data_IF_596494797326
#
_entry.id   IF_596494797326
#
_cell.length_a   1.000
_cell.length_b   1.000
_cell.length_c   1.000
_cell.angle_alpha   90.00
_cell.angle_beta   90.00
_cell.angle_gamma   90.00
#
_symmetry.space_group_name_H-M   'P 1'
#
loop_
_entity.id
_entity.type
_entity.pdbx_description
1 polymer ?
#
# COMPACT_ATOMS: atom_id res chain seq x y z
N UNK A 1 -20.17 17.10 11.35
CA UNK A 1 -20.18 16.02 10.88
C UNK A 1 -21.50 15.56 9.53
N UNK A 2 -22.40 15.44 10.11
CA UNK A 2 -23.74 15.94 9.04
C UNK A 2 -23.59 16.32 7.50
N UNK A 3 -23.15 17.22 7.43
CA UNK A 3 -22.88 18.41 7.03
C UNK A 3 -21.53 18.32 5.81
N UNK A 4 -20.37 17.27 6.21
CA UNK A 4 -19.50 16.82 5.95
C UNK A 4 -19.77 15.49 4.85
N UNK A 5 -20.52 14.80 5.77
CA UNK A 5 -20.67 13.84 4.84
C UNK A 5 -21.67 13.94 3.38
N UNK A 6 -22.29 14.78 4.03
CA UNK A 6 -23.25 15.34 2.51
C UNK A 6 -22.64 15.81 1.51
N UNK A 7 -21.41 16.34 2.01
CA UNK A 7 -20.72 16.87 1.01
C UNK A 7 -20.16 15.90 0.18
N UNK A 8 -18.92 15.10 0.92
CA UNK A 8 -18.24 13.67 0.45
C UNK A 8 -19.26 13.47 -0.42
N UNK A 9 -19.90 12.64 -0.01
CA UNK A 9 -21.04 12.16 -1.06
C UNK A 9 -21.62 12.88 -2.28
N UNK A 10 -21.56 13.88 -2.27
CA UNK A 10 -22.09 15.01 -3.52
C UNK A 10 -20.78 15.28 -4.31
N UNK A 11 -19.62 15.39 -3.59
CA UNK A 11 -18.43 15.74 -4.03
C UNK A 11 -17.80 14.29 -5.07
N UNK A 12 -17.31 13.59 -4.04
CA UNK A 12 -16.48 12.36 -4.70
C UNK A 12 -16.92 10.82 -3.79
N UNK A 13 -18.34 10.50 -4.66
CA UNK A 13 -18.85 9.34 -3.88
C UNK A 13 -18.13 7.98 -3.79
N UNK A 14 -17.00 7.94 -4.89
CA UNK A 14 -15.98 7.24 -5.04
C UNK A 14 -15.01 7.13 -3.87
N UNK A 15 -14.55 8.07 -2.81
CA UNK A 15 -14.24 7.99 -1.95
C UNK A 15 -14.77 8.05 -0.47
N UNK A 16 -15.61 8.07 -0.47
CA UNK A 16 -17.06 7.62 0.49
C UNK A 16 -16.70 5.82 0.50
N UNK A 17 -17.59 5.22 -0.88
CA UNK A 17 -17.45 3.96 -0.99
C UNK A 17 -16.32 3.11 -0.29
N UNK A 18 -15.32 3.66 -0.93
CA UNK A 18 -13.80 3.13 -0.67
C UNK A 18 -13.72 3.15 0.70
N UNK A 19 -13.79 4.20 1.23
CA UNK A 19 -13.49 4.08 2.72
C UNK A 19 -14.53 3.45 3.77
N UNK A 20 -15.60 3.34 3.54
CA UNK A 20 -16.94 2.71 3.99
C UNK A 20 -16.48 1.28 4.02
N UNK A 21 -15.85 0.96 2.30
CA UNK A 21 -15.58 -0.51 2.06
C UNK A 21 -14.08 -1.01 2.62
N UNK A 22 -13.38 0.01 3.46
CA UNK A 22 -11.76 -0.33 3.92
C UNK A 22 -12.44 -0.46 5.53
N UNK A 23 -12.98 0.57 5.78
CA UNK A 23 -13.82 0.52 7.53
C UNK A 23 -14.29 -1.18 7.82
N UNK A 24 -15.19 -1.54 6.72
CA UNK A 24 -15.79 -2.80 6.88
C UNK A 24 -14.81 -4.26 6.71
N UNK A 25 -13.60 -4.22 6.37
CA UNK A 25 -12.69 -4.70 5.69
C UNK A 25 -11.51 -4.82 6.99
N UNK A 26 -11.28 -3.79 7.56
CA UNK A 26 -10.74 -3.57 9.13
C UNK A 26 -11.39 -4.41 9.89
N UNK A 27 -12.90 -4.01 9.72
CA UNK A 27 -13.60 -4.66 11.45
C UNK A 27 -13.25 -6.34 10.98
N UNK A 28 -13.21 -7.17 9.54
CA UNK A 28 -13.33 -8.37 9.32
C UNK A 28 -11.63 -8.92 9.65
N UNK A 29 -10.69 -7.87 9.38
CA UNK A 29 -9.05 -8.07 10.07
C UNK A 29 -9.23 -8.08 11.53
N UNK A 30 -9.39 -7.34 12.40
CA UNK A 30 -9.43 -7.49 13.84
C UNK A 30 -10.28 -8.99 14.76
N UNK A 31 -11.46 -8.87 13.83
CA UNK A 31 -12.02 -10.32 13.81
C UNK A 31 -10.69 -11.52 14.03
N UNK A 32 -10.25 -11.60 12.39
CA UNK A 32 -9.26 -12.35 12.41
C UNK A 32 -7.58 -12.34 13.09
N UNK A 33 -7.26 -11.08 13.57
CA UNK A 33 -5.94 -10.61 14.36
C UNK A 33 -6.49 -11.18 16.44
N UNK A 34 -7.69 -11.02 16.42
CA UNK A 34 -8.09 -11.30 17.48
C UNK A 34 -8.08 -13.52 17.81
N UNK A 35 -8.58 -13.63 16.52
CA UNK A 35 -8.59 -15.35 16.69
C UNK A 35 -7.20 -15.63 16.39
N UNK A 36 -6.18 -15.11 15.61
CA UNK A 36 -5.03 -15.20 15.54
C UNK A 36 -3.75 -14.96 16.74
N UNK A 37 -4.79 -14.65 17.64
CA UNK A 37 -3.67 -14.38 18.56
C UNK A 37 -3.06 -13.23 18.90
N UNK A 38 -2.50 -12.69 19.93
CA UNK A 38 -1.94 -11.36 20.22
C UNK A 38 -0.49 -10.88 19.69
N UNK A 39 0.34 -11.91 18.70
CA UNK A 39 1.32 -11.76 18.31
C UNK A 39 0.55 -11.12 16.84
N UNK A 40 0.15 -11.41 16.47
CA UNK A 40 -0.97 -10.55 14.78
C UNK A 40 -1.24 -9.33 15.27
N UNK A 41 -1.78 -9.19 16.35
CA UNK A 41 -2.30 -7.55 17.03
C UNK A 41 -0.78 -6.93 16.48
N UNK A 42 0.34 -6.81 17.48
CA UNK A 42 1.57 -6.28 17.21
C UNK A 42 1.97 -6.24 15.81
N UNK A 43 2.03 -7.19 14.87
CA UNK A 43 2.36 -7.31 13.50
C UNK A 43 1.71 -6.01 12.78
N UNK A 44 -0.10 -6.28 12.96
CA UNK A 44 -0.70 -5.11 12.60
C UNK A 44 -0.47 -3.56 13.31
N UNK A 45 -0.15 -3.45 14.29
CA UNK A 45 0.38 -2.36 14.88
C UNK A 45 1.60 -1.34 14.21
N UNK A 46 2.75 -2.77 13.85
CA UNK A 46 4.14 -2.31 13.62
C UNK A 46 3.62 -1.75 11.99
N UNK A 47 2.81 -2.54 11.35
CA UNK A 47 2.11 -2.07 9.95
C UNK A 47 1.48 -0.77 9.76
N UNK A 48 0.89 -0.41 10.65
CA UNK A 48 0.26 0.97 11.23
C UNK A 48 1.34 1.72 11.21
N UNK A 49 2.10 1.82 12.16
CA UNK A 49 3.24 2.27 12.34
C UNK A 49 4.23 2.85 11.25
N UNK A 50 4.75 1.95 10.42
CA UNK A 50 5.47 1.40 9.17
C UNK A 50 4.47 2.61 7.98
N UNK A 51 3.24 2.59 8.07
CA UNK A 51 2.42 3.29 7.10
C UNK A 51 2.58 4.82 7.50
N UNK A 52 2.55 5.31 8.80
CA UNK A 52 2.39 6.32 9.37
C UNK A 52 4.01 7.22 8.82
N UNK A 53 4.25 6.36 9.37
CA UNK A 53 5.98 7.08 8.72
C UNK A 53 6.02 6.92 7.47
N UNK A 54 5.71 6.17 6.34
CA UNK A 54 6.03 6.46 4.85
C UNK A 54 4.68 7.57 4.94
N UNK A 55 3.61 8.16 5.36
CA UNK A 55 2.71 9.04 4.73
C UNK A 55 3.12 10.54 5.28
N UNK A 56 3.73 10.44 7.00
CA UNK A 56 4.08 11.73 7.24
C UNK A 56 5.47 12.30 7.50
N UNK A 57 6.33 11.33 6.62
CA UNK A 57 7.78 11.55 5.82
C UNK A 57 8.01 11.36 4.60
N UNK A 58 8.35 10.51 4.21
CA UNK A 58 7.60 9.99 3.05
C UNK A 58 7.08 11.14 2.09
N UNK A 59 5.80 10.40 1.92
CA UNK A 59 4.44 11.57 1.14
C UNK A 59 3.76 12.70 1.57
N UNK A 60 4.51 13.66 2.56
CA UNK A 60 3.96 14.89 3.34
C UNK A 60 3.66 16.17 1.70
N UNK A 61 5.08 16.14 1.00
CA UNK A 61 5.12 17.09 0.28
C UNK A 61 4.70 16.54 -1.36
N UNK A 62 4.93 15.65 -1.39
CA UNK A 62 4.46 14.46 -2.47
C UNK A 62 3.28 13.82 -3.21
N UNK A 63 2.25 13.98 -2.16
CA UNK A 63 1.18 13.60 -2.38
C UNK A 63 -0.25 14.29 -1.43
N UNK A 64 -0.95 14.61 -1.86
CA UNK A 64 -2.14 15.33 -1.29
C UNK A 64 -3.82 14.27 -1.64
N UNK A 65 -4.02 14.21 -0.14
CA UNK A 65 -5.24 13.75 -0.02
C UNK A 65 -6.79 14.04 0.17
N UNK A 66 -7.65 13.78 -0.53
CA UNK A 66 -9.00 14.63 -0.48
C UNK A 66 -9.57 14.37 0.85
N UNK A 67 -10.27 14.90 0.64
CA UNK A 67 -11.22 14.89 2.14
C UNK A 67 -11.93 14.13 2.71
N UNK A 68 -11.54 13.19 3.43
CA UNK A 68 -12.54 12.04 3.63
C UNK A 68 -13.37 12.59 4.99
N UNK A 69 -13.89 11.45 5.51
CA UNK A 69 -14.75 11.33 6.61
C UNK A 69 -14.26 11.40 8.24
N UNK A 70 -13.18 11.47 7.92
CA UNK A 70 -12.03 11.00 9.64
C UNK A 70 -10.66 11.30 9.14
N UNK A 71 -10.09 12.40 9.08
CA UNK A 71 -8.87 13.06 8.87
C UNK A 71 -8.37 12.41 10.16
N UNK A 72 -7.35 12.03 10.03
CA UNK A 72 -6.01 12.06 11.20
C UNK A 72 -4.98 12.92 11.54
N UNK A 73 -4.72 13.53 10.77
CA UNK A 73 -4.06 14.64 10.40
C UNK A 73 -4.85 15.76 9.83
N UNK A 74 -5.31 16.83 10.27
CA UNK A 74 -5.62 18.02 9.27
C UNK A 74 -5.64 18.41 8.17
N UNK A 75 -6.32 18.11 7.64
CA UNK A 75 -5.90 18.53 6.13
C UNK A 75 -5.08 17.47 5.29
N UNK A 76 -4.46 17.02 5.89
CA UNK A 76 -3.23 15.78 5.20
C UNK A 76 -2.68 14.53 5.12
N UNK A 77 -3.40 13.99 6.33
CA UNK A 77 -3.71 12.37 6.08
C UNK A 77 -4.88 11.69 6.46
N UNK A 78 -5.96 11.22 5.95
CA UNK A 78 -7.17 10.72 5.89
C UNK A 78 -7.27 9.24 6.93
N UNK A 79 -7.78 9.06 7.76
CA UNK A 79 -7.62 7.48 8.53
C UNK A 79 -7.68 6.56 8.06
N UNK A 80 -8.39 6.59 6.61
CA UNK A 80 -8.94 5.31 6.05
C UNK A 80 -7.29 5.29 4.97
N UNK A 81 -7.02 5.82 4.23
CA UNK A 81 -5.88 5.64 3.76
C UNK A 81 -4.63 4.72 4.36
N UNK A 82 -4.26 5.23 6.35
CA UNK A 82 -3.33 4.09 7.02
C UNK A 82 -4.01 2.87 6.86
N UNK A 83 -5.30 3.16 7.31
CA UNK A 83 -5.73 1.43 7.89
C UNK A 83 -5.51 0.64 6.37
N UNK A 84 -6.07 1.60 5.17
CA UNK A 84 -6.20 0.53 3.94
C UNK A 84 -4.65 0.00 3.61
N UNK A 85 -3.79 1.28 3.96
CA UNK A 85 -2.62 0.40 3.54
C UNK A 85 -2.02 -0.76 4.33
N UNK A 86 -2.53 -0.50 5.76
CA UNK A 86 -2.06 -1.01 6.98
C UNK A 86 -2.74 -2.66 6.67
N UNK A 87 -3.71 -2.84 6.30
CA UNK A 87 -4.62 -3.85 6.30
C UNK A 87 -4.01 -4.91 4.89
N UNK A 88 -3.30 -3.90 3.70
CA UNK A 88 -2.48 -4.42 2.47
C UNK A 88 -1.48 -5.46 2.87
N UNK A 89 -0.60 -4.07 3.77
CA UNK A 89 0.65 -5.03 4.65
C UNK A 89 0.27 -6.57 5.47
N UNK A 90 -0.95 -6.48 5.73
CA UNK A 90 -1.21 -8.00 6.68
C UNK A 90 -1.64 -8.85 5.82
N UNK A 91 -2.37 -8.17 4.64
CA UNK A 91 -2.89 -9.36 4.14
C UNK A 91 -1.60 -9.93 3.50
N UNK A 92 -0.71 -9.30 2.89
CA UNK A 92 0.44 -9.40 2.01
C UNK A 92 2.03 -10.25 3.15
N UNK A 93 1.49 -10.05 3.98
CA UNK A 93 2.31 -11.00 4.71
C UNK A 93 1.59 -12.11 5.61
N UNK A 94 0.39 -12.43 5.97
CA UNK A 94 -0.38 -13.37 6.34
C UNK A 94 -0.49 -14.26 5.29
N UNK A 95 -0.34 -13.79 3.79
CA UNK A 95 -0.15 -14.68 2.47
C UNK A 95 1.00 -15.67 2.31
N UNK A 96 2.34 -14.17 2.64
CA UNK A 96 3.61 -14.75 2.22
C UNK A 96 3.63 -15.91 3.39
N UNK A 97 3.43 -15.56 4.51
CA UNK A 97 3.59 -16.71 6.09
C UNK A 97 3.17 -18.17 5.23
N UNK A 98 1.77 -18.06 4.64
CA UNK A 98 1.17 -19.21 3.80
C UNK A 98 1.85 -19.83 2.87
N UNK A 99 2.88 -19.11 1.95
CA UNK A 99 3.78 -19.66 0.91
C UNK A 99 4.30 -21.14 1.36
N UNK A 100 5.24 -20.40 2.36
CA UNK A 100 5.95 -21.75 3.48
C UNK A 100 7.33 -22.20 2.36
N UNK A 101 7.79 -20.47 1.96
CA UNK A 101 9.46 -21.14 1.20
C UNK A 101 10.55 -20.60 1.77
N UNK A 102 11.34 -20.73 1.61
CA UNK A 102 12.21 -20.39 2.24
C UNK A 102 12.81 -19.11 2.90
N UNK A 103 12.61 -18.39 3.94
CA UNK A 103 13.12 -17.63 4.23
C UNK A 103 13.51 -16.09 3.58
N UNK A 104 14.64 -17.04 2.64
CA UNK A 104 15.25 -15.71 1.89
C UNK A 104 14.84 -15.40 0.97
N UNK A 105 13.41 -16.34 0.50
CA UNK A 105 12.70 -15.78 -1.02
C UNK A 105 11.95 -14.99 -0.25
N UNK A 106 11.20 -15.44 0.89
CA UNK A 106 9.88 -14.65 1.44
C UNK A 106 9.54 -13.40 1.01
N UNK A 107 10.94 -12.21 1.03
CA UNK A 107 10.57 -11.08 0.90
C UNK A 107 10.84 -10.53 -0.07
N UNK A 108 10.75 -11.24 -1.18
CA UNK A 108 10.79 -10.54 -2.72
C UNK A 108 9.30 -11.49 -3.13
N UNK A 109 8.68 -12.72 -1.97
CA UNK A 109 7.30 -12.89 -2.83
C UNK A 109 6.17 -11.50 -1.96
N UNK A 110 6.58 -10.74 -0.49
CA UNK A 110 6.30 -10.10 0.02
C UNK A 110 5.99 -8.56 -0.95
N UNK A 111 6.95 -8.12 -1.40
CA UNK A 111 7.01 -6.87 -2.60
C UNK A 111 6.72 -7.43 -3.12
N UNK A 112 6.45 -8.07 -4.03
CA UNK A 112 5.26 -7.96 -5.28
C UNK A 112 4.26 -8.84 -5.15
N UNK A 113 3.79 -9.17 -3.73
CA UNK A 113 2.64 -9.41 -2.94
C UNK A 113 1.41 -7.93 -3.11
N UNK A 114 2.69 -6.98 -2.26
CA UNK A 114 2.03 -6.05 -1.54
C UNK A 114 2.05 -4.89 -2.80
N UNK A 115 3.03 -4.90 -4.13
CA UNK A 115 2.50 -4.22 -5.21
C UNK A 115 1.35 -4.49 -5.85
N UNK A 116 1.02 -5.92 -6.29
CA UNK A 116 -0.34 -5.92 -6.61
C UNK A 116 -1.49 -6.26 -6.07
N UNK A 117 -1.09 -5.93 -4.65
CA UNK A 117 -2.63 -5.56 -4.05
C UNK A 117 -2.42 -4.04 -4.23
N UNK A 118 -1.55 -3.16 -3.92
CA UNK A 118 -1.38 -1.91 -3.69
C UNK A 118 -1.76 -1.07 -5.47
N UNK A 119 -1.30 -1.54 -6.53
CA UNK A 119 -1.03 -0.80 -7.72
C UNK A 119 -3.12 -0.62 -8.09
N UNK A 120 -4.01 -1.57 -7.83
CA UNK A 120 -5.24 -1.20 -8.51
C UNK A 120 -5.83 0.01 -7.55
N UNK A 121 -5.28 -0.13 -6.13
CA UNK A 121 -5.57 1.60 -5.59
C UNK A 121 -4.80 2.79 -6.02
N UNK A 122 -3.46 2.35 -6.50
CA UNK A 122 -2.78 3.51 -7.15
C UNK A 122 -3.82 4.11 -8.30
N UNK A 123 -4.22 3.08 -8.94
CA UNK A 123 -4.33 3.59 -10.32
C UNK A 123 -5.73 4.17 -9.98
N UNK A 124 -6.72 3.87 -9.33
CA UNK A 124 -8.14 3.81 -9.16
C UNK A 124 -8.29 5.52 -8.62
N UNK A 125 -7.28 5.33 -7.71
CA UNK A 125 -7.32 6.52 -6.40
C UNK A 125 -6.42 7.66 -6.94
N UNK A 126 -5.15 7.43 -8.17
CA UNK A 126 -5.04 8.97 -8.79
C UNK A 126 -6.34 9.29 -9.91
N UNK A 127 -7.09 8.03 -10.10
CA UNK A 127 -7.77 8.56 -11.38
C UNK A 127 -9.35 9.28 -10.98
N UNK A 128 -9.59 8.70 -9.76
CA UNK A 128 -10.66 9.31 -9.13
C UNK A 128 -10.53 10.49 -7.61
N UNK A 129 -9.31 10.99 -7.91
CA UNK A 129 -8.87 11.77 -7.16
C UNK A 129 -9.41 11.88 -5.54
N UNK A 130 -8.77 10.60 -4.96
CA UNK A 130 -8.24 10.31 -3.68
C UNK A 130 -7.33 10.81 -3.42
N UNK A 131 -6.25 10.91 -4.09
CA UNK A 131 -4.98 11.67 -4.23
C UNK A 131 -4.54 12.43 -5.04
N UNK A 132 -3.64 13.30 -5.42
CA UNK A 132 -2.97 13.54 -5.88
C UNK A 132 -1.64 13.53 -6.30
N UNK A 133 -0.74 14.03 -7.05
CA UNK A 133 1.04 13.67 -7.06
C UNK A 133 1.04 15.32 -7.52
N UNK A 134 2.32 15.50 -7.09
CA UNK A 134 3.60 16.52 -6.93
C UNK A 134 3.56 16.44 -8.64
N UNK A 135 3.58 17.31 -9.28
CA UNK A 135 3.28 17.54 -11.02
C UNK A 135 4.50 17.64 -11.58
N UNK A 136 5.38 18.05 -10.91
CA UNK A 136 6.88 18.63 -11.06
C UNK A 136 7.94 17.89 -10.88
N UNK A 137 7.94 16.87 -9.84
CA UNK A 137 8.52 16.08 -9.08
C UNK A 137 9.21 15.24 -9.97
N UNK A 138 11.18 15.80 -9.78
CA UNK A 138 11.72 14.51 -10.97
C UNK A 138 11.27 12.97 -10.56
N UNK A 139 11.33 12.74 -9.24
CA UNK A 139 11.20 11.33 -8.98
C UNK A 139 9.74 11.00 -9.26
N UNK A 140 9.12 11.75 -9.69
CA UNK A 140 6.94 11.53 -9.72
C UNK A 140 6.88 11.69 -11.41
N UNK A 141 8.14 11.92 -12.16
CA UNK A 141 7.93 12.05 -13.68
C UNK A 141 7.54 11.46 -14.26
N UNK A 142 8.09 9.78 -14.17
CA UNK A 142 7.95 8.43 -14.74
C UNK A 142 6.56 8.03 -14.35
N UNK A 143 5.29 7.74 -14.67
CA UNK A 143 4.36 7.54 -14.65
C UNK A 143 3.91 6.05 -15.57
N UNK A 144 2.80 4.92 -15.14
CA UNK A 144 2.19 4.23 -15.62
C UNK A 144 0.64 4.35 -15.28
N UNK A 145 0.14 4.55 -16.26
CA UNK A 145 -1.16 5.39 -16.17
C UNK A 145 -1.41 5.92 -15.49
N UNK A 146 -1.10 7.72 -14.98
CA UNK A 146 -0.99 8.41 -13.72
C UNK A 146 -0.18 7.89 -12.66
N UNK A 147 0.24 6.57 -12.54
CA UNK A 147 0.65 5.98 -11.09
C UNK A 147 2.13 6.32 -10.79
N UNK A 148 3.19 7.28 -10.19
CA UNK A 148 4.06 7.11 -10.43
C UNK A 148 5.01 5.65 -10.12
N UNK A 149 5.99 5.56 -10.85
CA UNK A 149 6.83 4.22 -10.66
C UNK A 149 7.61 4.39 -9.67
N UNK A 150 8.12 5.68 -9.22
CA UNK A 150 8.30 5.64 -8.00
C UNK A 150 7.67 5.19 -6.51
N UNK A 151 6.52 5.58 -6.70
CA UNK A 151 5.18 4.78 -5.67
C UNK A 151 5.25 3.57 -5.52
N UNK A 152 5.51 2.56 -6.85
CA UNK A 152 5.64 1.25 -7.05
C UNK A 152 6.63 0.84 -5.95
N UNK A 153 8.03 1.03 -6.75
CA UNK A 153 9.44 1.25 -5.86
C UNK A 153 9.02 1.42 -4.60
N UNK A 154 8.44 2.18 -4.07
CA UNK A 154 8.17 2.43 -2.78
C UNK A 154 7.57 0.96 -1.91
N UNK A 155 6.29 0.97 -2.32
CA UNK A 155 5.50 -0.10 -2.14
C UNK A 155 6.42 -1.30 -1.95
N UNK A 156 7.24 -1.78 -2.96
CA UNK A 156 7.97 -3.11 -2.95
C UNK A 156 9.19 -3.06 -2.17
N UNK A 157 9.77 -2.15 -2.02
CA UNK A 157 11.28 -2.15 -1.16
C UNK A 157 10.81 -1.75 0.38
N UNK A 158 9.82 -1.06 0.70
CA UNK A 158 9.16 -1.28 2.31
C UNK A 158 8.98 -2.43 2.40
N UNK A 159 7.81 -2.93 1.66
CA UNK A 159 7.22 -4.26 2.02
C UNK A 159 8.12 -5.65 2.19
N UNK A 160 9.20 -5.20 1.03
CA UNK A 160 10.59 -6.45 1.29
C UNK A 160 11.48 -6.23 2.30
N UNK A 161 11.45 -4.71 2.65
CA UNK A 161 12.84 -4.15 3.97
C UNK A 161 11.95 -5.10 5.65
N UNK A 162 10.56 -4.68 5.45
CA UNK A 162 9.88 -4.89 6.47
C UNK A 162 9.74 -6.53 7.06
N UNK A 163 9.54 -7.40 5.83
CA UNK A 163 9.81 -8.27 6.35
C UNK A 163 11.13 -8.93 6.34
N UNK A 164 12.32 -8.68 5.90
CA UNK A 164 13.46 -8.42 6.53
C UNK A 164 13.77 -8.10 8.03
N UNK A 165 13.34 -7.34 8.62
CA UNK A 165 13.71 -6.89 9.80
C UNK A 165 12.77 -7.86 10.39
N UNK A 166 11.47 -8.27 9.96
CA UNK A 166 10.69 -8.73 11.02
C UNK A 166 11.65 -10.22 11.04
N UNK A 167 12.10 -10.56 9.98
CA UNK A 167 12.86 -12.32 10.24
C UNK A 167 14.02 -11.90 11.00
N UNK A 168 14.86 -10.74 11.27
CA UNK A 168 15.81 -10.56 11.79
C UNK A 168 15.24 -10.24 13.35
N UNK A 169 14.41 -9.34 13.71
CA UNK A 169 13.96 -9.28 15.32
C UNK A 169 13.28 -10.54 15.71
N UNK A 170 12.48 -11.01 14.57
CA UNK A 170 11.87 -12.53 15.05
C UNK A 170 12.78 -13.56 15.96
N UNK A 171 14.85 -13.57 15.14
CA UNK A 171 15.40 -14.35 15.92
C UNK A 171 16.45 -13.62 16.76
N UNK A 172 16.34 -12.92 16.82
CA UNK A 172 17.28 -11.91 18.04
C UNK A 172 16.13 -11.46 19.30
N UNK A 173 15.38 -10.94 18.57
CA UNK A 173 15.05 -10.13 20.35
C UNK A 173 13.60 -10.73 20.63
N UNK A 174 12.49 -11.42 19.91
CA UNK A 174 11.64 -12.11 20.06
C UNK A 174 11.95 -13.56 20.81
N UNK A 175 11.37 -13.56 22.39
CA UNK A 175 12.03 -14.99 22.79
C UNK A 175 10.69 -15.70 22.69
N UNK A 176 10.18 -16.81 22.28
CA UNK A 176 9.25 -18.08 22.59
C UNK A 176 8.67 -17.96 20.45
N UNK A 177 7.61 -19.03 20.72
CA UNK A 177 7.17 -19.55 19.60
C UNK A 177 6.02 -18.68 19.44
N UNK A 178 5.60 -18.28 20.93
CA UNK A 178 3.79 -17.27 20.62
C UNK A 178 4.11 -16.31 21.45
N UNK A 179 3.17 -15.33 21.47
CA UNK A 179 3.09 -14.48 22.63
C UNK A 179 3.04 -14.83 23.90
N UNK A 180 3.88 -14.34 24.75
CA UNK A 180 3.94 -15.05 26.09
C UNK A 180 4.20 -13.73 26.90
N UNK A 181 3.04 -14.09 27.58
CA UNK A 181 2.51 -12.15 28.47
C UNK A 181 3.58 -11.57 29.72
N UNK A 182 4.97 -12.86 29.95
CA UNK A 182 6.04 -12.26 31.08
C UNK A 182 6.60 -11.73 30.03
N UNK A 183 6.69 -11.57 28.63
CA UNK A 183 7.51 -10.55 27.61
C UNK A 183 7.10 -9.67 27.15
N UNK A 184 5.38 -9.25 27.72
CA UNK A 184 4.95 -8.48 27.09
C UNK A 184 6.04 -6.68 26.23
N UNK A 185 6.63 -6.65 27.61
CA UNK A 185 7.38 -5.23 27.08
C UNK A 185 8.44 -5.38 25.88
N UNK A 186 8.95 -7.02 25.33
CA UNK A 186 9.61 -7.41 24.17
C UNK A 186 8.97 -7.24 23.24
N UNK A 187 7.30 -7.90 23.07
CA UNK A 187 6.61 -7.63 22.49
C UNK A 187 6.42 -6.36 21.65
N UNK A 188 5.85 -5.79 22.19
CA UNK A 188 5.60 -3.87 22.43
C UNK A 188 6.62 -3.25 21.58
N UNK A 189 7.75 -3.59 22.55
CA UNK A 189 8.83 -2.71 21.80
C UNK A 189 9.08 -3.07 20.61
N UNK A 190 9.19 -4.62 20.30
CA UNK A 190 8.82 -5.12 18.57
C UNK A 190 8.55 -4.58 17.63
N UNK A 191 6.85 -3.87 18.17
CA UNK A 191 6.27 -3.69 17.18
C UNK A 191 6.33 -1.82 16.89
N UNK A 192 7.33 -1.45 17.62
CA UNK A 192 7.52 0.39 17.87
C UNK A 192 8.85 0.05 16.95
N UNK A 193 9.85 -0.95 17.18
CA UNK A 193 11.31 -0.75 16.41
C UNK A 193 11.65 -1.12 14.92
N UNK A 194 10.62 -2.15 15.12
CA UNK A 194 10.22 -2.64 13.87
C UNK A 194 9.90 -1.48 12.40
N UNK A 195 9.23 -0.87 11.94
CA UNK A 195 8.98 0.34 11.28
C UNK A 195 10.29 1.44 11.48
N UNK A 196 10.97 2.08 12.22
CA UNK A 196 11.94 1.94 12.07
C UNK A 196 12.89 1.67 11.58
N UNK A 197 13.38 0.67 11.57
CA UNK A 197 14.20 -0.16 11.30
C UNK A 197 14.23 -0.43 9.62
N UNK A 198 12.90 -0.28 9.36
CA UNK A 198 12.54 -1.29 8.11
C UNK A 198 12.35 0.06 7.24
N UNK A 199 12.19 1.03 7.77
CA UNK A 199 12.64 2.51 7.16
C UNK A 199 13.96 2.32 6.97
N UNK A 200 15.29 1.97 7.60
CA UNK A 200 16.36 2.44 7.82
C UNK A 200 16.53 1.40 6.51
N UNK A 201 16.52 -0.22 6.14
CA UNK A 201 16.69 -1.03 5.54
C UNK A 201 15.68 -0.58 3.72
N UNK A 202 14.83 -0.07 3.84
CA UNK A 202 13.82 0.04 2.67
C UNK A 202 14.69 1.16 1.78
N UNK A 203 15.12 2.03 2.71
CA UNK A 203 16.07 3.37 2.04
C UNK A 203 17.40 2.69 1.00
N UNK A 204 17.96 1.95 1.93
CA UNK A 204 19.20 1.37 1.76
C UNK A 204 18.67 0.24 0.64
N UNK A 205 17.77 -0.28 0.34
CA UNK A 205 17.02 -0.87 -1.15
C UNK A 205 16.79 0.24 -2.08
N UNK A 206 16.02 1.04 -1.46
CA UNK A 206 15.56 2.10 -2.84
C UNK A 206 17.09 2.60 -3.19
N UNK A 207 17.91 2.92 -2.60
CA UNK A 207 19.27 3.40 -2.82
C UNK A 207 20.19 2.55 -4.18
N UNK A 208 19.95 1.28 -3.40
CA UNK A 208 20.55 0.49 -4.72
C UNK A 208 20.08 -0.16 -5.79
N UNK A 209 18.47 0.05 -5.06
CA UNK A 209 17.62 -0.56 -6.19
C UNK A 209 16.88 0.53 -7.47
N UNK A 210 16.61 1.49 -7.11
CA UNK A 210 15.84 2.84 -7.99
C UNK A 210 16.97 3.98 -7.88
N UNK A 211 17.89 4.33 -7.20
CA UNK A 211 18.48 5.51 -7.70
C UNK A 211 19.69 4.97 -8.19
N UNK A 212 20.41 4.01 -7.83
CA UNK A 212 21.41 3.53 -8.47
C UNK A 212 20.99 3.04 -10.23
N UNK A 213 20.00 2.60 -10.41
CA UNK A 213 19.56 2.12 -11.29
C UNK A 213 18.85 2.77 -12.50
N UNK A 214 18.27 3.63 -11.89
CA UNK A 214 16.93 4.57 -12.59
C UNK A 214 17.55 5.99 -12.70
N UNK A 215 18.21 6.26 -11.45
CA UNK A 215 18.90 7.77 -11.44
C UNK A 215 20.15 7.92 -12.00
N UNK A 216 21.36 6.75 -11.32
CA UNK A 216 22.31 6.83 -11.60
C UNK A 216 23.13 7.09 -13.21
N UNK A 217 22.28 5.06 -13.36
CA UNK A 217 22.49 4.46 -14.87
C UNK A 217 21.54 5.17 -15.95
N UNK A 218 20.62 5.57 -15.94
CA UNK A 218 19.67 6.23 -16.87
C UNK A 218 18.62 5.22 -17.51
N UNK A 219 18.43 4.05 -16.42
CA UNK A 219 17.80 3.04 -16.91
C UNK A 219 16.10 3.37 -16.34
N UNK A 220 15.40 3.74 -17.84
CA UNK A 220 13.98 4.11 -17.44
C UNK A 220 13.52 2.77 -16.36
N UNK A 221 12.67 3.64 -15.84
CA UNK A 221 11.78 3.14 -13.97
C UNK A 221 10.68 2.24 -14.54
N UNK A 222 10.02 2.51 -15.86
CA UNK A 222 9.18 1.33 -15.94
C UNK A 222 9.88 -0.32 -16.63
N UNK A 223 10.96 -0.02 -17.26
CA UNK A 223 12.02 -1.06 -17.59
C UNK A 223 12.34 -1.70 -16.12
N UNK A 224 12.72 -0.95 -15.24
CA UNK A 224 13.99 -1.52 -13.97
C UNK A 224 12.79 -2.32 -13.16
N UNK A 225 11.24 -1.90 -13.17
CA UNK A 225 10.50 -1.94 -12.36
C UNK A 225 9.91 -3.47 -12.92
N UNK A 226 9.44 -3.72 -14.30
CA UNK A 226 9.21 -4.55 -14.79
C UNK A 226 10.12 -5.85 -14.55
N UNK A 227 11.40 -5.26 -14.51
CA UNK A 227 12.73 -6.39 -14.35
C UNK A 227 12.64 -6.94 -12.87
N UNK A 228 12.65 -6.17 -11.54
CA UNK A 228 12.25 -6.05 -10.71
C UNK A 228 11.20 -7.26 -10.25
N UNK A 229 10.05 -7.07 -10.87
CA UNK A 229 8.72 -7.88 -10.38
C UNK A 229 9.07 -9.28 -11.43
N UNK A 230 9.68 -9.08 -12.11
CA UNK A 230 9.75 -10.48 -13.15
C UNK A 230 10.57 -11.35 -12.37
N UNK A 231 11.86 -10.90 -12.20
CA UNK A 231 12.84 -11.37 -10.77
C UNK A 231 12.76 -11.62 -9.73
N UNK A 232 11.98 -11.44 -9.08
CA UNK A 232 11.33 -11.74 -8.12
C UNK A 232 10.09 -12.84 -8.24
N UNK A 233 9.32 -12.61 -9.34
CA UNK A 233 8.18 -13.57 -9.28
C UNK A 233 8.98 -15.16 -9.29
N UNK A 234 10.28 -14.71 -10.64
CA UNK A 234 11.25 -15.85 -11.00
C UNK A 234 11.37 -16.76 -9.42
N UNK A 235 11.85 -16.06 -8.68
CA UNK A 235 12.36 -16.47 -7.40
C UNK A 235 11.60 -17.20 -6.70
N UNK A 236 10.35 -16.53 -6.45
CA UNK A 236 9.36 -16.90 -5.97
C UNK A 236 8.93 -18.05 -6.28
N UNK A 237 8.81 -18.38 -7.76
CA UNK A 237 8.19 -19.21 -8.32
C UNK A 237 9.51 -20.68 -8.35
N UNK A 238 10.95 -20.69 -8.22
CA UNK A 238 11.82 -21.67 -7.85
C UNK A 238 11.59 -21.63 -6.00
N UNK A 239 11.71 -21.14 -4.94
CA UNK A 239 11.50 -21.35 -3.77
C UNK A 239 10.32 -22.31 -3.53
N UNK A 240 8.65 -22.46 -4.59
CA UNK A 240 8.13 -22.85 -4.59
C UNK A 240 8.07 -24.37 -4.53
N UNK A 241 9.34 -24.62 -5.95
CA UNK A 241 9.57 -26.07 -5.82
C UNK A 241 10.67 -26.78 -5.10
N UNK A 242 11.25 -25.85 -4.73
CA UNK A 242 12.18 -26.46 -2.96
C UNK A 242 11.20 -26.73 -1.86
N UNK A 243 10.17 -26.05 -1.46
CA UNK A 243 9.51 -25.91 -0.76
C UNK A 243 9.89 -26.90 0.41
N UNK A 244 9.36 -28.28 0.01
CA UNK A 244 9.01 -29.75 0.40
C UNK A 244 10.80 -30.33 0.92
N UNK A 245 11.50 -29.29 0.86
CA UNK A 245 12.61 -29.47 1.40
C UNK A 245 12.70 -30.00 2.47
N UNK A 246 13.24 -30.56 3.55
CA UNK A 246 13.68 -30.84 5.27
C UNK A 246 13.73 -29.62 5.65
N UNK A 247 15.12 -29.23 5.32
CA UNK A 247 15.53 -27.85 5.30
C UNK A 247 14.83 -26.69 5.72
N UNK A 248 13.93 -26.39 4.67
CA UNK A 248 13.40 -25.24 4.59
C UNK A 248 12.12 -25.38 5.25
N UNK A 249 11.76 -25.98 5.53
CA UNK A 249 10.17 -26.53 6.65
C UNK A 249 11.22 -26.57 8.14
N UNK A 250 12.28 -27.11 8.31
CA UNK A 250 12.75 -26.61 9.52
C UNK A 250 12.81 -25.66 10.32
N UNK A 251 13.39 -24.67 8.74
CA UNK A 251 13.55 -23.28 9.01
C UNK A 251 12.09 -22.43 9.40
N UNK A 252 10.91 -22.99 8.88
CA UNK A 252 9.79 -22.32 8.83
C UNK A 252 9.04 -22.60 10.14
N UNK A 253 9.64 -23.75 11.38
CA UNK A 253 8.78 -24.10 12.68
C UNK A 253 8.87 -22.53 12.99
N UNK A 254 7.66 -22.37 14.03
CA UNK A 254 6.41 -23.09 13.98
C UNK A 254 5.36 -22.93 12.95
N UNK A 255 4.26 -24.13 12.61
CA UNK A 255 3.12 -23.94 11.55
C UNK A 255 1.90 -23.31 12.25
N UNK A 256 1.68 -22.25 11.53
CA UNK A 256 0.45 -21.29 12.24
C UNK A 256 0.80 -19.76 13.50
N UNK A 257 2.43 -19.65 13.10
CA UNK A 257 2.45 -18.71 13.82
C UNK A 257 1.97 -17.07 13.40
N UNK A 258 1.18 -16.96 12.62
CA UNK A 258 0.98 -16.03 12.23
C UNK A 258 -0.81 -16.01 11.16
N UNK A 259 -1.17 -16.89 11.85
CA UNK A 259 -2.48 -17.42 11.27
C UNK A 259 -3.64 -18.45 11.86
N UNK A 260 -4.50 -18.29 12.37
CA UNK A 260 -5.52 -19.12 13.06
C UNK A 260 -6.50 -19.33 11.83
N UNK A 261 -6.83 -21.04 11.65
CA UNK A 261 -7.92 -21.53 11.12
C UNK A 261 -9.55 -20.66 11.27
N UNK A 262 -9.65 -20.09 11.37
CA UNK A 262 -10.51 -19.05 11.65
C UNK A 262 -11.39 -18.92 10.45
N UNK A 263 -12.53 -19.87 10.03
CA UNK A 263 -13.00 -20.04 8.57
C UNK A 263 -12.42 -21.09 8.08
N UNK A 264 -12.50 -22.47 8.51
CA UNK A 264 -12.06 -23.26 7.69
C UNK A 264 -11.63 -23.90 6.34
N UNK A 265 -12.90 -23.40 5.30
CA UNK A 265 -12.34 -22.90 4.27
C UNK A 265 -11.51 -22.09 3.32
N UNK A 266 -11.13 -22.47 2.59
CA UNK A 266 -9.54 -21.49 2.08
C UNK A 266 -11.11 -20.22 1.45
N UNK A 267 -12.42 -20.38 0.67
CA UNK A 267 -13.36 -19.08 0.83
C UNK A 267 -13.90 -18.00 1.62
N UNK A 268 -13.88 -18.78 2.83
CA UNK A 268 -14.48 -18.28 4.06
C UNK A 268 -13.05 -17.55 4.63
N UNK A 269 -12.03 -17.71 4.57
CA UNK A 269 -11.09 -17.12 5.20
C UNK A 269 -10.86 -15.49 5.26
N UNK A 270 -10.88 -14.76 6.30
CA UNK A 270 -11.18 -14.01 6.37
C UNK A 270 -9.96 -12.72 5.39
N UNK A 271 -8.84 -13.25 5.33
CA UNK A 271 -8.04 -12.80 4.08
C UNK A 271 -8.29 -12.30 2.91
N UNK A 272 -9.34 -13.70 2.64
CA UNK A 272 -9.74 -13.87 1.45
C UNK A 272 -11.29 -13.01 0.98
N UNK A 273 -11.67 -12.70 2.29
CA UNK A 273 -13.06 -12.52 1.94
C UNK A 273 -12.78 -10.79 2.05
N UNK A 274 -12.06 -10.19 2.98
CA UNK A 274 -11.26 -8.82 2.62
C UNK A 274 -11.19 -8.46 1.11
N UNK A 275 -9.91 -9.01 0.41
CA UNK A 275 -9.28 -9.08 -0.49
C UNK A 275 -10.77 -8.73 -1.58
N UNK A 276 -11.91 -9.96 -1.35
CA UNK A 276 -13.11 -9.66 -3.04
C UNK A 276 -13.77 -8.62 -2.46
N UNK A 277 -14.00 -8.39 -1.02
CA UNK A 277 -14.71 -7.17 -0.86
C UNK A 277 -13.80 -5.72 -1.90
N UNK A 278 -12.98 -5.80 -0.88
CA UNK A 278 -12.15 -4.65 -1.88
C UNK A 278 -11.67 -4.45 -3.09
N UNK A 279 -11.28 -5.50 -3.78
CA UNK A 279 -11.31 -4.99 -5.17
C UNK A 279 -12.01 -5.22 -6.16
N UNK A 280 -13.54 -6.04 -5.43
CA UNK A 280 -15.32 -6.00 -5.75
C UNK A 280 -15.28 -4.67 -6.04
N UNK A 281 -15.00 -3.41 -5.13
CA UNK A 281 -15.74 -2.24 -4.81
C UNK A 281 -15.14 -1.59 -5.91
N UNK A 282 -13.32 -1.67 -6.07
CA UNK A 282 -13.10 -1.02 -7.28
C UNK A 282 -13.23 -0.86 -8.25
N UNK A 283 -13.49 -2.38 -8.77
CA UNK A 283 -14.86 -2.82 -10.07
C UNK A 283 -16.06 -2.23 -10.35
N UNK A 284 -16.35 -2.03 -9.28
CA UNK A 284 -17.85 -1.72 -9.46
C UNK A 284 -17.51 0.18 -9.74
N UNK A 285 -16.94 0.48 -8.85
CA UNK A 285 -16.67 2.10 -8.87
C UNK A 285 -16.26 2.36 -10.53
N UNK A 286 -15.08 1.57 -10.82
CA UNK A 286 -14.42 1.79 -12.30
C UNK A 286 -15.76 1.51 -13.58
N UNK A 287 -16.12 0.85 -13.54
CA UNK A 287 -18.04 0.51 -13.85
C UNK A 287 -19.07 1.59 -14.29
N UNK A 288 -19.16 2.28 -12.94
CA UNK A 288 -20.50 3.02 -12.81
C UNK A 288 -20.26 4.18 -12.12
N UNK A 289 -18.80 4.32 -12.21
CA UNK A 289 -18.58 6.24 -11.78
C UNK A 289 -17.64 6.66 -12.98
N UNK A 290 -18.15 7.77 -13.40
CA UNK A 290 -17.38 8.61 -14.20
C UNK A 290 -16.24 9.76 -13.72
N UNK A 291 -14.86 9.51 -13.76
CA UNK A 291 -13.97 10.39 -13.32
C UNK A 291 -14.02 12.05 -13.41
N UNK A 292 -15.16 12.39 -14.61
CA UNK A 292 -15.42 13.89 -14.84
C UNK A 292 -16.59 13.99 -14.15
N UNK A 293 -17.09 13.46 -13.25
CA UNK A 293 -18.30 13.69 -12.58
C UNK A 293 -17.56 13.65 -10.82
N UNK A 294 -16.60 13.40 -10.62
CA UNK A 294 -15.69 13.49 -9.17
C UNK A 294 -15.07 15.27 -9.48
N UNK A 295 -15.25 15.80 -8.16
CA UNK A 295 -14.78 17.22 -7.76
C UNK A 295 -13.82 16.46 -6.42
N UNK A 296 -13.17 17.70 -6.12
CA UNK A 296 -12.53 17.43 -5.09
C UNK A 296 -11.72 18.83 -4.64
N UNK A 297 -12.66 19.34 -3.62
CA UNK A 297 -12.38 20.37 -3.00
C UNK A 297 -10.88 19.90 -1.64
N UNK A 298 -10.18 20.39 -1.88
CA UNK A 298 -9.70 20.79 -0.52
C UNK A 298 -8.17 20.87 -0.83
N UNK A 299 -7.07 20.35 0.30
CA UNK A 299 -5.77 20.99 0.29
C UNK A 299 -4.99 20.19 -0.86
N UNK A 300 -4.58 21.27 -1.77
CA UNK A 300 -3.62 20.22 -2.98
C UNK A 300 -2.28 21.08 -3.37
N UNK A 301 -1.58 20.74 -4.21
CA UNK A 301 -0.13 21.52 -4.49
C UNK A 301 -0.97 23.22 -4.87
N UNK A 302 0.16 23.87 -4.19
CA UNK A 302 -0.41 25.47 -4.23
C UNK A 302 -0.06 25.93 -5.50
N UNK A 303 -1.19 26.96 -5.87
CA UNK A 303 -1.31 27.28 -6.95
C UNK A 303 -0.40 28.85 -7.01
N UNK A 304 0.13 28.96 -7.99
CA UNK A 304 1.69 29.98 -7.93
C UNK A 304 2.52 30.57 -8.89
N UNK A 305 3.20 31.23 -8.88
CA UNK A 305 4.11 31.64 -9.87
C UNK A 305 4.78 30.02 -10.49
N UNK A 306 4.67 30.02 -11.50
CA UNK A 306 5.58 28.82 -12.60
C UNK A 306 7.08 28.96 -12.66
N UNK A 307 8.05 30.39 -12.49
CA UNK A 307 9.19 30.39 -12.44
C UNK A 307 10.10 30.30 -11.12
N UNK A 308 9.72 29.99 -10.18
CA UNK A 308 9.90 29.62 -8.82
C UNK A 308 10.01 28.03 -8.97
N UNK A 309 11.23 27.64 -8.87
CA UNK A 309 11.98 26.33 -8.43
C UNK A 309 11.79 26.43 -6.89
N UNK A 310 11.92 25.38 -6.28
CA UNK A 310 12.31 24.79 -4.73
C UNK A 310 13.51 24.21 -4.94
N UNK A 311 14.29 24.12 -4.42
CA UNK A 311 15.77 23.18 -4.22
C UNK A 311 14.63 22.15 -2.98
N UNK A 312 15.21 20.70 -2.98
CA UNK A 312 14.49 19.51 -2.61
C UNK A 312 15.71 18.37 -2.71
N UNK A 313 15.62 18.17 -0.92
CA UNK A 313 16.80 16.82 -0.73
C UNK A 313 15.81 15.65 -1.54
N UNK A 314 15.89 14.74 -1.64
CA UNK A 314 15.72 13.19 -1.80
C UNK A 314 16.15 12.63 -0.83
N UNK A 315 15.33 11.76 -0.03
CA UNK A 315 15.36 11.24 1.46
C UNK A 315 17.01 10.37 1.54
N UNK A 316 17.66 10.42 -0.05
CA UNK A 316 18.61 9.60 0.13
C UNK A 316 19.80 10.90 -0.16
N UNK A 317 19.91 12.48 0.40
CA UNK A 317 20.44 13.13 0.49
C UNK A 317 20.92 14.02 -0.83
N UNK A 318 20.47 13.50 -2.23
CA UNK A 318 20.48 13.40 -3.21
C UNK A 318 19.55 14.92 -3.49
N UNK A 319 20.68 16.30 -4.28
CA UNK A 319 19.73 17.54 -4.48
C UNK A 319 19.03 17.43 -5.85
N UNK A 320 17.79 18.02 -5.63
CA UNK A 320 16.55 18.13 -6.80
C UNK A 320 16.07 19.59 -6.57
N UNK A 321 15.72 19.71 -7.90
CA UNK A 321 14.89 20.79 -8.36
C UNK A 321 13.42 20.63 -8.74
N UNK A 322 12.30 21.23 -8.06
CA UNK A 322 11.01 20.92 -8.91
C UNK A 322 10.47 22.15 -8.59
N UNK A 323 9.15 22.57 -9.02
CA UNK A 323 8.43 24.00 -9.10
C UNK A 323 7.73 23.93 -7.98
N UNK A 324 7.80 24.78 -7.61
CA UNK A 324 7.40 25.11 -5.77
C UNK A 324 5.64 24.80 -6.09
N UNK A 325 5.20 25.71 -6.74
CA UNK A 325 3.57 26.00 -7.36
C UNK A 325 3.32 24.91 -8.75
N UNK A 326 2.17 24.69 -8.54
CA UNK A 326 1.21 24.09 -9.64
C UNK A 326 1.10 24.88 -10.58
N UNK A 327 1.70 24.92 -11.99
CA UNK A 327 1.57 25.70 -13.23
C UNK A 327 0.03 25.36 -14.05
N UNK A 328 -1.00 26.60 -13.64
CA UNK A 328 -2.29 26.60 -14.25
C UNK A 328 -2.15 26.00 -15.75
N UNK A 329 -1.40 26.98 -16.54
CA UNK A 329 -1.42 26.72 -18.07
C UNK A 329 -0.74 25.63 -18.73
N UNK A 330 0.08 24.99 -17.17
CA UNK A 330 1.09 23.78 -17.93
C UNK A 330 1.18 22.76 -16.99
N UNK A 331 0.71 21.90 -16.60
CA UNK A 331 0.27 20.90 -15.73
C UNK A 331 -0.15 19.38 -16.58
N UNK A 332 0.71 18.32 -15.93
CA UNK A 332 0.23 16.58 -17.04
C UNK A 332 -0.29 16.00 -15.44
N UNK A 333 -1.66 16.11 -15.16
CA UNK A 333 -2.10 15.77 -14.17
C UNK A 333 -3.64 14.77 -14.59
N UNK A 334 -3.75 13.67 -13.68
CA UNK A 334 -5.26 13.50 -14.43
C UNK A 334 -6.60 13.98 -13.58
N UNK A 335 -6.36 15.18 -13.04
CA UNK A 335 -7.25 16.53 -13.02
C UNK A 335 -7.50 17.73 -14.05
N UNK A 336 -8.12 18.19 -13.74
CA UNK A 336 -8.43 19.89 -14.13
C UNK A 336 -9.16 20.75 -13.15
N UNK A 337 -8.60 21.72 -13.52
CA UNK A 337 -9.06 23.15 -12.25
C UNK A 337 -10.75 23.26 -12.54
N UNK A 338 -11.42 22.20 -13.09
CA UNK A 338 -12.79 22.43 -13.17
C UNK A 338 -13.62 23.48 -13.90
N UNK A 339 -12.63 23.90 -15.20
CA UNK A 339 -13.02 25.09 -16.20
C UNK A 339 -13.39 26.41 -15.45
N UNK A 340 -12.89 26.53 -14.47
CA UNK A 340 -12.90 28.08 -13.89
C UNK A 340 -11.87 29.10 -14.73
N UNK A 341 -12.32 30.16 -14.92
CA UNK A 341 -11.32 30.86 -15.30
C UNK A 341 -10.32 31.18 -14.22
N UNK A 342 -9.30 31.40 -15.48
CA UNK A 342 -8.28 31.55 -14.55
C UNK A 342 -8.22 33.11 -13.12
N UNK A 343 -8.53 33.99 -14.06
CA UNK A 343 -9.01 35.41 -12.71
C UNK A 343 -9.67 35.31 -11.39
N UNK A 344 -10.07 33.39 -11.03
CA UNK A 344 -11.27 33.47 -9.84
C UNK A 344 -10.34 32.50 -9.33
N UNK A 345 -9.19 31.92 -9.70
CA UNK A 345 -8.40 31.05 -8.44
C UNK A 345 -7.69 32.07 -8.11
N UNK A 346 -7.41 32.27 -6.60
CA UNK A 346 -6.43 32.33 -5.57
C UNK A 346 -5.08 32.26 -5.85
N UNK A 347 -3.97 32.77 -6.47
CA UNK A 347 -2.95 32.67 -6.28
C UNK A 347 -2.07 32.77 -5.35
N UNK A 348 -1.56 31.33 -4.73
CA UNK A 348 -0.87 31.38 -3.28
C UNK A 348 -1.87 30.60 -2.40
N UNK A 349 -2.91 30.01 -2.78
CA UNK A 349 -4.34 29.24 -1.82
C UNK A 349 -3.70 27.79 -2.34
N UNK A 350 -3.18 26.66 -1.45
CA UNK A 350 -3.07 25.59 -0.76
C UNK A 350 -4.88 24.90 -1.10
N UNK A 351 -5.83 25.45 -0.87
CA UNK A 351 -6.99 24.89 -0.92
C UNK A 351 -7.75 25.50 -2.11
N UNK A 352 -7.97 24.22 -2.71
CA UNK A 352 -8.80 24.78 -4.17
C UNK A 352 -9.46 23.51 -4.53
N UNK A 353 -10.18 23.80 -5.79
CA UNK A 353 -11.39 22.39 -6.42
C UNK A 353 -10.43 21.98 -7.63
N UNK A 354 -10.29 21.29 -7.54
CA UNK A 354 -10.15 20.36 -8.78
C UNK A 354 -11.40 18.86 -9.70
N UNK A 355 -11.44 19.02 -10.69
CA UNK A 355 -12.20 18.16 -11.43
C UNK A 355 -11.24 17.14 -12.12
N UNK A 356 -11.81 15.72 -11.91
CA UNK A 356 -11.48 14.55 -12.65
C UNK A 356 -11.41 14.52 -13.86
N UNK A 357 -10.76 14.33 -14.61
CA UNK A 357 -10.26 13.90 -16.56
C UNK A 357 -11.23 12.31 -17.05
N UNK A 358 -11.41 12.50 -17.84
CA UNK A 358 -11.92 11.68 -17.99
C UNK A 358 -11.02 10.55 -18.66
N UNK A 359 -11.30 9.03 -18.98
CA UNK A 359 -10.44 8.25 -19.01
C UNK A 359 -9.68 7.99 -20.58
N UNK A 360 -8.41 8.31 -20.44
CA UNK A 360 -7.95 8.50 -21.99
C UNK A 360 -8.28 6.99 -22.35
N UNK A 361 -8.29 5.73 -21.84
CA UNK A 361 -8.16 4.56 -22.52
C UNK A 361 -9.05 3.66 -21.84
N UNK A 362 -10.28 3.84 -21.35
CA UNK A 362 -11.26 3.20 -20.40
C UNK A 362 -11.18 1.60 -20.45
N UNK A 363 -10.92 0.77 -21.32
CA UNK A 363 -10.85 -0.61 -21.97
C UNK A 363 -9.37 -0.62 -21.51
N UNK A 364 -8.76 -0.34 -21.27
CA UNK A 364 -7.32 -0.41 -20.55
C UNK A 364 -7.66 -0.79 -18.95
N UNK A 365 -8.19 0.79 -18.16
CA UNK A 365 -8.38 0.55 -17.30
C UNK A 365 -9.46 -0.46 -16.07
N UNK A 366 -10.33 -0.58 -17.74
CA UNK A 366 -11.39 -1.89 -16.91
C UNK A 366 -10.64 -3.21 -16.77
N UNK A 367 -9.59 -3.66 -18.30
CA UNK A 367 -9.05 -4.62 -17.87
C UNK A 367 -8.22 -5.10 -17.13
N UNK A 368 -7.24 -3.78 -17.00
CA UNK A 368 -6.58 -3.72 -15.60
C UNK A 368 -7.33 -3.97 -14.34
N UNK A 369 -8.48 -3.74 -13.98
CA UNK A 369 -8.68 -3.46 -12.67
C UNK A 369 -10.05 -4.83 -12.29
N UNK A 370 -10.16 -5.64 -13.46
CA UNK A 370 -10.61 -6.99 -13.77
C UNK A 370 -10.28 -7.72 -13.44
N UNK A 371 -8.43 -7.36 -14.41
CA UNK A 371 -7.78 -8.68 -14.34
C UNK A 371 -6.81 -8.70 -12.64
N UNK A 372 -6.66 -7.29 -12.15
CA UNK A 372 -5.98 -7.45 -10.54
C UNK A 372 -7.10 -7.90 -9.86
N UNK A 373 -8.46 -7.87 -9.65
CA UNK A 373 -9.22 -8.73 -9.29
C UNK A 373 -9.24 -10.10 -9.41
N UNK A 374 -10.05 -11.10 -10.71
CA UNK A 374 -9.59 -11.78 -11.07
C UNK A 374 -8.03 -12.75 -10.34
N UNK A 375 -7.19 -12.32 -10.71
CA UNK A 375 -5.53 -12.81 -10.51
C UNK A 375 -5.37 -12.64 -9.19
N UNK A 376 -5.49 -12.06 -8.18
CA UNK A 376 -5.66 -11.40 -6.67
C UNK A 376 -6.43 -12.63 -6.19
N UNK A 377 -7.44 -12.23 -6.25
CA UNK A 377 -8.26 -13.15 -5.77
C UNK A 377 -8.72 -15.11 -5.98
N UNK A 378 -7.79 -15.47 -7.48
CA UNK A 378 -7.24 -16.69 -7.62
C UNK A 378 -6.05 -16.91 -7.40
N UNK A 379 -4.65 -15.76 -7.13
CA UNK A 379 -3.64 -15.91 -5.88
C UNK A 379 -4.20 -16.65 -4.48
N UNK A 380 -4.46 -16.00 -4.18
CA UNK A 380 -5.11 -15.84 -2.29
C UNK A 380 -5.64 -17.01 -2.29
N UNK A 381 -6.60 -17.58 -2.98
CA UNK A 381 -7.46 -18.65 -3.13
C UNK A 381 -6.38 -20.33 -3.07
N UNK A 382 -5.67 -19.32 -4.07
CA UNK A 382 -4.14 -21.12 -4.08
C UNK A 382 -3.37 -21.20 -2.87
N UNK A 383 -2.93 -19.86 -2.38
CA UNK A 383 -1.73 -19.35 -1.22
C UNK A 383 -2.73 -20.22 0.01
N UNK A 384 -4.17 -19.89 0.13
CA UNK A 384 -4.43 -20.05 1.45
C UNK A 384 -5.58 -21.24 1.30
N UNK A 385 -5.39 -22.11 0.03
CA UNK A 385 -5.58 -23.84 0.14
C UNK A 385 -4.69 -25.16 0.67
N UNK A 386 -3.64 -24.21 0.55
CA UNK A 386 -2.23 -25.00 0.84
C UNK A 386 -2.81 -25.40 2.78
N UNK A 387 -2.70 -26.81 2.34
CA UNK A 387 -2.87 -27.37 4.16
C UNK A 387 -2.02 -27.22 4.76
N UNK A 388 -2.38 -26.75 6.05
CA UNK A 388 -1.13 -26.76 6.86
C UNK A 388 -0.47 -27.92 6.96
N UNK A 389 0.85 -28.67 7.56
CA UNK A 389 0.90 -29.67 8.07
C UNK A 389 -0.11 -29.05 9.89
N UNK A 390 -1.37 -29.92 9.58
CA UNK A 390 -1.77 -29.61 10.90
C UNK A 390 -1.18 -29.85 12.09
N UNK A 391 -1.57 -29.16 13.22
CA UNK A 391 -1.32 -28.97 14.47
C UNK A 391 -2.42 -29.71 15.01
N UNK A 392 -2.37 -31.26 15.49
CA UNK A 392 -3.15 -32.09 16.67
C UNK A 392 -3.18 -31.00 17.26
N UNK A 393 -4.47 -30.11 17.36
CA UNK A 393 -5.23 -29.80 18.47
C UNK A 393 -5.62 -30.65 19.20
N UNK A 394 -4.66 -31.37 20.53
CA UNK A 394 -5.26 -31.70 21.66
C UNK A 394 -6.22 -30.70 22.65
N UNK A 395 -7.52 -30.78 22.09
CA UNK A 395 -8.28 -30.32 23.44
C UNK A 395 -8.31 -31.29 24.37
N UNK A 396 -6.72 -30.49 25.30
CA UNK A 396 -7.10 -30.55 26.89
C UNK A 396 -8.34 -29.42 27.26
N UNK A 397 -9.07 -30.12 27.66
CA UNK A 397 -10.59 -29.54 28.54
C UNK A 397 -9.31 -29.29 29.82
N UNK A 398 -9.13 -28.33 30.50
CA UNK A 398 -8.75 -27.78 31.76
C UNK A 398 -10.04 -26.78 32.21
#
# INVERSE_FOLDING_TARGET
>A
MPIAFFGLLNENVSLAVVEGATYLSVFLLMLHVHSSGKRNATMLAAAIFQVLIVELVFYYSDRWHAQALVMLVSEHLPLYTVLLQAQLYYIAFVATSRLRIDPFFQPFAMGSLMVMLAFPFELVGTKFLWWTWHDTDPLLAERLMGVPCHALFYNFFFAFAFLCVHHILRSTWLVGDYYEEEHWKSEWGYALLMPFLTTIFAMGFLILGYYSTVRLMGIDAQVMFFILIGSSLLLCWMADRERDDPQVQKALEPVDLYDSDWLYSCIDHAVNQMTFLLYLVLVLLTLFIYPTEIVSLGHHQPLGNCMEDEPFYSLVGMHHRRKKYLCVHNFDEEFNLCNYPVTQLLYEDSWYMICGRGYGNFSTYLALIIGSFLGLNLLLYQVLKRPQRTRVVSFRRQ
#
